data_IF_976154272372
#
_entry.id   IF_976154272372
#
_cell.length_a   1.000
_cell.length_b   1.000
_cell.length_c   1.000
_cell.angle_alpha   90.00
_cell.angle_beta   90.00
_cell.angle_gamma   90.00
#
_symmetry.space_group_name_H-M   'P 1'
#
loop_
_entity.id
_entity.type
_entity.pdbx_description
1 polymer ?
#
# COMPACT_ATOMS: atom_id res chain seq x y z
N UNK A 1 2.77 -8.64 49.93
CA UNK A 1 2.43 -8.11 49.13
C UNK A 1 2.75 -8.51 47.67
N UNK A 2 2.37 -9.36 47.09
CA UNK A 2 2.80 -9.86 45.76
C UNK A 2 1.98 -9.00 44.50
N UNK A 3 2.44 -7.95 43.54
CA UNK A 3 1.85 -7.12 42.73
C UNK A 3 2.28 -7.88 41.60
N UNK A 4 1.52 -8.52 40.62
CA UNK A 4 0.30 -8.74 39.77
C UNK A 4 0.73 -7.67 38.68
N UNK A 5 1.95 -7.92 38.13
CA UNK A 5 1.98 -7.16 36.55
C UNK A 5 1.16 -7.61 35.78
N UNK A 6 0.29 -7.27 35.60
CA UNK A 6 -0.44 -7.52 34.16
C UNK A 6 0.03 -7.09 32.94
N UNK A 7 0.84 -8.15 32.57
CA UNK A 7 1.27 -7.85 30.97
C UNK A 7 0.81 -7.32 30.59
N UNK A 8 0.69 -6.19 29.57
CA UNK A 8 -0.08 -5.12 28.52
C UNK A 8 -0.56 -6.25 27.66
N UNK A 9 -1.56 -6.49 27.21
CA UNK A 9 -1.86 -7.50 26.12
C UNK A 9 -1.66 -6.32 24.88
N UNK A 10 -0.62 -6.97 24.35
CA UNK A 10 -0.42 -6.16 23.00
C UNK A 10 -0.96 -6.54 22.13
N UNK A 11 -1.65 -5.88 21.28
CA UNK A 11 -3.06 -6.16 20.12
C UNK A 11 -2.27 -6.78 19.24
N UNK A 12 -2.68 -7.67 18.57
CA UNK A 12 -2.58 -9.08 17.72
C UNK A 12 -1.75 -8.34 16.37
N UNK A 13 -0.67 -8.51 15.83
CA UNK A 13 -0.26 -7.54 14.84
C UNK A 13 -1.27 -7.84 13.61
N UNK A 14 -1.17 -6.55 12.80
CA UNK A 14 -1.71 -6.39 11.60
C UNK A 14 -1.03 -5.93 10.01
N UNK A 15 -1.04 -6.75 9.24
CA UNK A 15 -0.13 -6.24 7.64
C UNK A 15 -1.70 -5.26 7.05
N UNK A 16 -1.37 -4.16 6.78
CA UNK A 16 -2.08 -3.16 6.12
C UNK A 16 -1.60 -3.18 4.63
N UNK A 17 -1.82 -3.49 3.59
CA UNK A 17 -2.28 -3.34 2.21
C UNK A 17 -2.66 -2.00 1.42
N UNK A 18 -2.51 -1.44 0.72
CA UNK A 18 -2.76 -0.76 -0.17
C UNK A 18 -3.05 -0.51 -1.71
N UNK A 19 -4.38 -0.82 -2.10
CA UNK A 19 -4.60 -0.75 -3.10
C UNK A 19 -5.67 0.59 -3.88
N UNK A 20 -4.91 0.91 -4.80
CA UNK A 20 -5.79 2.31 -5.51
C UNK A 20 -5.34 2.53 -6.58
N UNK A 21 -5.37 3.59 -7.59
CA UNK A 21 -4.76 4.57 -8.45
C UNK A 21 -4.05 5.54 -8.35
N UNK A 22 -2.95 6.10 -9.23
CA UNK A 22 -2.09 7.34 -8.90
C UNK A 22 -3.11 8.43 -8.04
N UNK A 23 -2.78 9.46 -6.92
CA UNK A 23 -3.43 10.44 -6.53
C UNK A 23 -4.87 9.70 -5.78
N UNK A 24 -5.27 8.72 -5.53
CA UNK A 24 -6.07 8.02 -4.78
C UNK A 24 -5.75 8.61 -3.32
N UNK A 25 -4.83 8.72 -2.64
CA UNK A 25 -4.37 8.70 -1.13
C UNK A 25 -3.72 7.87 -0.75
N UNK A 26 -3.07 7.18 -1.34
CA UNK A 26 -2.27 5.78 -0.56
C UNK A 26 -1.50 6.30 0.53
N UNK A 27 -0.35 6.83 -0.04
CA UNK A 27 0.99 7.28 1.15
C UNK A 27 -0.06 7.87 2.27
N UNK A 28 -1.01 8.60 1.79
CA UNK A 28 -1.54 9.90 2.96
C UNK A 28 -2.48 8.51 4.08
N UNK A 29 -2.88 7.52 3.44
CA UNK A 29 -3.67 6.59 4.51
C UNK A 29 -2.73 6.13 5.15
N UNK A 30 -1.69 5.19 4.47
CA UNK A 30 -0.60 4.71 5.00
C UNK A 30 0.16 5.46 6.40
N UNK A 31 0.59 7.17 6.11
CA UNK A 31 1.37 7.43 6.91
C UNK A 31 0.17 7.75 8.65
N UNK A 32 -1.04 7.91 8.16
CA UNK A 32 -2.42 7.67 9.24
C UNK A 32 -2.04 6.53 10.03
N UNK A 33 -2.31 5.02 9.13
CA UNK A 33 -2.03 3.96 9.58
C UNK A 33 -1.24 3.74 10.39
N UNK A 34 0.11 3.80 9.66
CA UNK A 34 1.42 4.05 10.26
C UNK A 34 1.72 5.14 11.70
N UNK A 35 0.73 5.86 12.35
CA UNK A 35 0.58 6.51 13.43
C UNK A 35 0.32 5.97 14.92
N UNK A 36 -0.65 4.66 14.25
CA UNK A 36 -0.96 3.87 15.41
C UNK A 36 -0.12 3.15 16.55
N UNK A 37 0.31 3.11 17.37
CA UNK A 37 1.48 2.01 18.17
C UNK A 37 1.58 1.01 17.81
N UNK A 38 2.68 0.75 18.21
CA UNK A 38 3.26 -0.83 17.61
C UNK A 38 3.24 -1.07 15.80
N UNK A 39 3.04 0.07 15.24
CA UNK A 39 3.31 -0.19 13.82
C UNK A 39 4.30 0.81 13.13
N UNK A 40 4.52 0.21 11.66
CA UNK A 40 5.62 0.20 11.15
C UNK A 40 5.15 0.76 9.75
N UNK A 41 5.80 1.56 8.85
CA UNK A 41 5.20 2.10 7.97
C UNK A 41 6.95 1.48 6.90
N UNK A 42 6.36 0.20 5.80
CA UNK A 42 7.52 0.28 4.77
C UNK A 42 7.09 0.75 3.47
N UNK A 43 7.93 1.83 2.95
CA UNK A 43 7.53 2.79 1.62
C UNK A 43 8.45 2.33 0.67
N UNK A 44 7.64 1.47 -0.36
CA UNK A 44 8.51 1.19 -1.80
C UNK A 44 9.18 2.37 -2.28
N UNK A 45 8.73 3.13 -2.68
CA UNK A 45 9.37 4.40 -3.37
C UNK A 45 10.38 4.89 -2.72
N UNK A 46 10.57 5.12 -1.21
CA UNK A 46 11.56 5.43 -0.19
C UNK A 46 12.54 4.63 -0.30
N UNK A 47 12.31 3.11 -0.41
CA UNK A 47 13.21 2.11 -0.52
C UNK A 47 14.20 2.16 -2.02
N UNK A 48 13.37 2.23 -3.13
CA UNK A 48 13.70 2.14 -4.05
C UNK A 48 14.70 3.55 -4.41
N UNK A 49 14.01 4.50 -4.22
CA UNK A 49 14.96 5.88 -4.11
C UNK A 49 16.51 5.97 -3.75
N UNK A 50 16.31 4.81 -2.31
CA UNK A 50 17.58 5.15 -2.49
C UNK A 50 18.92 3.76 -2.06
N UNK A 51 17.80 2.73 -3.01
CA UNK A 51 18.76 1.73 -3.39
C UNK A 51 19.24 1.60 -4.75
N UNK A 52 18.50 2.45 -5.66
CA UNK A 52 18.78 2.66 -6.95
C UNK A 52 18.63 3.94 -7.57
N UNK A 53 19.27 4.78 -6.84
CA UNK A 53 19.38 6.28 -7.40
C UNK A 53 19.86 6.77 -8.89
N UNK A 54 18.58 6.97 -9.66
CA UNK A 54 19.57 7.30 -11.33
C UNK A 54 19.02 5.71 -11.96
N UNK A 55 18.75 4.92 -11.55
CA UNK A 55 18.66 3.49 -11.83
C UNK A 55 17.02 2.88 -12.28
N UNK A 56 16.17 3.68 -12.17
CA UNK A 56 14.86 3.50 -12.62
C UNK A 56 14.08 4.37 -13.83
N UNK A 57 14.35 4.74 -14.65
CA UNK A 57 14.06 5.43 -16.32
C UNK A 57 12.91 5.35 -16.61
N UNK A 58 12.65 3.90 -16.65
CA UNK A 58 10.94 3.26 -17.34
C UNK A 58 10.27 2.20 -16.59
N UNK A 59 9.28 2.17 -16.38
CA UNK A 59 8.79 0.77 -16.26
C UNK A 59 9.19 -0.56 -16.05
N UNK A 60 9.59 -1.25 -17.30
CA UNK A 60 10.55 -2.12 -17.10
C UNK A 60 11.69 -2.19 -16.01
N UNK A 61 12.47 -0.93 -15.41
CA UNK A 61 13.63 -1.00 -14.74
C UNK A 61 12.89 -0.69 -13.23
N UNK A 62 11.38 -0.46 -13.22
CA UNK A 62 10.90 -0.47 -12.02
C UNK A 62 10.54 -1.75 -11.62
N UNK A 63 10.44 -2.31 -12.71
CA UNK A 63 10.13 -3.76 -12.44
C UNK A 63 10.43 -5.05 -11.98
N UNK A 64 11.93 -4.87 -12.39
CA UNK A 64 13.19 -5.13 -11.94
C UNK A 64 13.50 -4.96 -10.89
N UNK A 65 13.44 -3.69 -10.50
CA UNK A 65 14.62 -2.65 -8.80
C UNK A 65 13.42 -3.48 -7.90
N UNK A 66 11.70 -3.09 -8.34
CA UNK A 66 10.97 -3.39 -7.33
C UNK A 66 10.82 -5.17 -6.78
N UNK A 67 10.96 -5.68 -8.30
CA UNK A 67 11.16 -7.33 -7.77
C UNK A 67 12.30 -7.59 -6.76
N UNK A 68 13.22 -7.23 -7.23
CA UNK A 68 14.04 -7.38 -5.80
C UNK A 68 14.20 -6.68 -4.87
N UNK A 69 13.47 -6.02 -4.36
CA UNK A 69 12.72 -5.16 -3.27
C UNK A 69 11.87 -6.50 -2.54
N UNK A 70 11.18 -6.50 -3.32
CA UNK A 70 10.00 -7.47 -2.67
C UNK A 70 10.70 -8.84 -2.08
N UNK A 71 11.61 -9.39 -2.77
CA UNK A 71 12.66 -10.71 -2.74
C UNK A 71 13.59 -10.46 -1.38
N UNK A 72 13.77 -9.03 -1.12
CA UNK A 72 14.55 -8.79 0.21
C UNK A 72 13.60 -8.51 1.33
N UNK A 73 12.57 -8.27 0.99
CA UNK A 73 11.81 -7.60 2.25
C UNK A 73 10.74 -8.70 2.61
N UNK A 74 10.03 -9.29 2.20
CA UNK A 74 8.75 -10.41 1.98
C UNK A 74 9.27 -10.65 3.57
N UNK A 75 10.33 -11.89 3.77
CA UNK A 75 10.91 -12.55 5.12
C UNK A 75 11.17 -11.69 6.07
N UNK A 76 11.61 -10.19 5.86
CA UNK A 76 11.76 -8.99 7.39
C UNK A 76 10.23 -8.68 7.74
N UNK A 77 9.11 -8.71 6.72
CA UNK A 77 8.00 -8.27 6.72
C UNK A 77 7.20 -9.65 7.96
N UNK A 78 7.51 -10.73 7.73
CA UNK A 78 6.72 -11.77 8.47
C UNK A 78 7.64 -11.37 9.85
N UNK A 79 8.45 -11.61 9.98
CA UNK A 79 9.44 -11.34 11.37
C UNK A 79 8.81 -10.22 12.25
N UNK A 80 9.44 -9.21 11.43
CA UNK A 80 8.37 -8.20 12.31
C UNK A 80 6.81 -8.08 12.89
N UNK A 81 6.12 -9.00 12.15
CA UNK A 81 4.63 -9.21 12.16
C UNK A 81 4.95 -10.13 13.82
N UNK A 82 6.12 -11.20 13.61
CA UNK A 82 6.40 -12.36 14.37
C UNK A 82 6.77 -11.20 15.67
N UNK A 83 7.81 -10.36 15.65
CA UNK A 83 7.86 -10.02 16.76
C UNK A 83 6.50 -8.79 17.41
N UNK A 84 5.59 -8.55 17.29
CA UNK A 84 4.32 -8.38 17.67
C UNK A 84 3.53 -6.95 17.12
N UNK A 85 4.76 -6.50 16.39
CA UNK A 85 4.57 -5.43 15.21
C UNK A 85 3.62 -5.39 13.72
N UNK A 86 2.81 -4.30 14.22
CA UNK A 86 1.84 -4.09 12.94
C UNK A 86 2.59 -3.94 11.91
N UNK A 87 2.02 -4.09 10.20
CA UNK A 87 3.14 -3.27 9.21
C UNK A 87 2.50 -2.64 8.27
N UNK A 88 2.37 -1.37 8.12
CA UNK A 88 1.83 -0.95 6.37
C UNK A 88 2.65 -1.35 5.45
N UNK A 89 2.48 -1.58 4.43
CA UNK A 89 3.14 -1.70 3.15
C UNK A 89 2.58 -1.09 2.45
N UNK A 90 3.09 0.06 1.98
CA UNK A 90 2.72 1.37 1.18
C UNK A 90 3.94 0.75 -0.68
N UNK A 91 3.50 -0.50 -0.74
CA UNK A 91 3.68 -1.39 -1.77
C UNK A 91 2.28 -1.06 -3.03
N UNK A 92 2.34 -0.94 -4.14
CA UNK A 92 1.32 -1.09 -4.80
C UNK A 92 0.84 -2.25 -5.13
N UNK A 93 -0.63 -2.74 -4.66
CA UNK A 93 -1.26 -3.58 -4.67
C UNK A 93 -2.10 -3.30 -5.94
N UNK A 94 -1.97 -2.74 -7.22
CA UNK A 94 -2.25 -2.33 -7.96
C UNK A 94 -3.17 -3.30 -8.61
N UNK A 95 -2.07 -4.31 -9.46
CA UNK A 95 -2.00 -5.34 -10.40
C UNK A 95 -2.18 -6.80 -8.99
N UNK A 96 -2.46 -8.04 -9.96
CA UNK A 96 -3.26 -9.21 -8.91
C UNK A 96 -1.53 -9.86 -8.70
N UNK A 97 -0.81 -10.18 -9.76
CA UNK A 97 0.46 -10.22 -9.29
C UNK A 97 1.07 -9.77 -8.21
N UNK A 98 1.17 -8.22 -7.88
CA UNK A 98 1.29 -7.48 -7.05
C UNK A 98 0.59 -7.84 -5.69
N UNK A 99 -0.54 -8.20 -5.66
CA UNK A 99 -1.46 -8.67 -4.56
C UNK A 99 -1.08 -10.40 -4.33
N UNK A 100 -0.55 -10.92 -5.65
CA UNK A 100 -0.45 -12.48 -5.05
C UNK A 100 1.00 -12.37 -4.11
N UNK A 101 1.64 -11.87 -4.59
CA UNK A 101 2.60 -11.48 -3.63
C UNK A 101 2.69 -11.11 -2.47
N UNK A 102 1.98 -9.91 -2.12
CA UNK A 102 1.33 -9.50 -0.57
C UNK A 102 0.35 -10.66 0.14
N UNK A 103 -0.13 -11.75 -0.40
CA UNK A 103 -0.76 -12.58 -0.32
C UNK A 103 0.00 -13.47 0.36
N UNK A 104 1.34 -13.75 -0.30
CA UNK A 104 2.17 -14.89 0.34
C UNK A 104 3.04 -14.31 1.40
N UNK A 105 2.86 -13.05 1.49
CA UNK A 105 3.91 -12.13 2.98
C UNK A 105 2.67 -12.21 4.19
N UNK A 106 1.47 -12.40 3.76
CA UNK A 106 0.48 -12.38 4.63
C UNK A 106 0.63 -14.07 5.35
N UNK A 107 0.46 -14.92 4.12
CA UNK A 107 0.45 -16.46 4.73
C UNK A 107 1.76 -16.68 5.53
N UNK A 108 2.94 -15.86 4.88
CA UNK A 108 4.10 -16.79 5.54
C UNK A 108 4.37 -16.04 7.37
N UNK A 109 3.67 -14.84 7.09
CA UNK A 109 3.43 -13.88 8.58
C UNK A 109 2.65 -14.69 9.39
N UNK A 110 1.23 -15.22 8.86
CA UNK A 110 0.59 -16.06 9.85
C UNK A 110 0.16 -15.09 10.95
N UNK A 111 -0.60 -13.79 10.29
CA UNK A 111 -1.11 -12.79 11.33
C UNK A 111 -2.56 -12.13 10.59
N UNK A 112 -3.24 -11.42 10.98
CA UNK A 112 -4.35 -10.66 10.19
C UNK A 112 -3.89 -9.81 9.53
N UNK A 113 -3.96 -9.58 8.08
CA UNK A 113 -3.86 -8.94 7.34
C UNK A 113 -5.53 -7.85 6.38
N UNK A 114 -5.39 -7.05 6.25
CA UNK A 114 -6.38 -5.87 5.41
C UNK A 114 -5.54 -4.91 4.26
N UNK A 115 -6.79 -5.49 3.49
CA UNK A 115 -6.09 -4.49 1.93
C UNK A 115 -7.11 -3.66 1.70
N UNK A 116 -6.48 -2.53 2.05
CA UNK A 116 -7.20 -1.21 1.83
C UNK A 116 -7.01 -0.71 0.59
N UNK A 117 -8.51 -0.79 -0.14
CA UNK A 117 -9.26 -0.30 -1.48
C UNK A 117 -9.25 1.11 -1.59
N UNK A 118 -8.75 2.23 -2.34
CA UNK A 118 -8.95 3.33 -2.63
C UNK A 118 -9.73 3.56 -3.47
N UNK A 119 -10.85 3.37 -3.76
CA UNK A 119 -12.16 3.42 -4.77
C UNK A 119 -12.63 4.94 -5.31
N UNK A 120 -11.45 5.27 -5.43
CA UNK A 120 -11.37 7.26 -6.17
C UNK A 120 -11.70 7.49 -7.05
N UNK A 121 -12.51 7.90 -8.35
CA UNK A 121 -12.74 8.27 -9.42
C UNK A 121 -11.52 9.14 -9.91
N UNK A 122 -11.19 8.76 -11.22
CA UNK A 122 -9.77 9.14 -12.24
C UNK A 122 -10.03 10.86 -12.31
N UNK A 123 -10.97 11.28 -12.31
CA UNK A 123 -11.30 12.78 -12.17
C UNK A 123 -10.86 13.26 -10.49
N UNK A 124 -10.97 12.81 -10.17
CA UNK A 124 -10.84 13.21 -8.69
C UNK A 124 -8.92 12.92 -8.67
N UNK A 125 -8.51 11.62 -9.03
CA UNK A 125 -7.47 11.41 -8.69
C UNK A 125 -6.07 12.12 -9.69
N UNK A 126 -6.74 12.41 -11.09
CA UNK A 126 -6.05 13.36 -11.67
C UNK A 126 -6.31 14.87 -11.28
N UNK A 127 -7.08 15.53 -10.32
CA UNK A 127 -7.42 16.90 -10.14
C UNK A 127 -5.88 16.94 -8.65
N UNK A 128 -5.97 15.85 -8.21
CA UNK A 128 -5.09 16.06 -6.41
C UNK A 128 -3.75 15.98 -7.29
N UNK A 129 -3.78 15.05 -8.37
CA UNK A 129 -2.29 15.07 -8.90
C UNK A 129 -1.81 16.33 -9.84
N UNK A 130 -2.42 16.93 -10.74
CA UNK A 130 -2.45 18.61 -10.80
C UNK A 130 -1.82 19.45 -10.03
N UNK A 131 -2.91 19.00 -8.78
CA UNK A 131 -2.80 20.14 -7.65
C UNK A 131 -1.25 20.14 -6.71
N UNK A 132 -0.83 18.68 -6.86
CA UNK A 132 0.77 18.29 -6.24
C UNK A 132 1.51 18.27 -7.02
N UNK A 133 1.80 18.56 -8.41
CA UNK A 133 2.70 18.86 -9.05
C UNK A 133 2.34 20.59 -9.36
N UNK A 134 1.61 21.41 -9.19
CA UNK A 134 1.54 22.47 -8.72
C UNK A 134 1.97 23.19 -7.62
N UNK A 135 2.01 22.20 -6.88
CA UNK A 135 2.92 22.64 -5.25
C UNK A 135 4.22 22.41 -5.45
N UNK A 136 4.84 21.88 -6.05
CA UNK A 136 6.78 21.59 -6.41
C UNK A 136 7.16 20.79 -5.16
N UNK A 137 6.31 20.29 -4.28
CA UNK A 137 6.75 19.36 -2.69
C UNK A 137 7.21 17.62 -3.25
N UNK A 138 6.98 17.52 -4.23
CA UNK A 138 7.06 16.08 -4.59
C UNK A 138 8.25 15.74 -5.97
N UNK A 139 8.98 14.49 -5.37
CA UNK A 139 10.39 14.49 -6.31
C UNK A 139 9.77 13.91 -8.08
N UNK A 140 8.64 13.76 -8.32
CA UNK A 140 7.75 13.33 -9.44
C UNK A 140 6.34 14.12 -10.08
N UNK A 141 6.65 14.40 -11.26
CA UNK A 141 5.51 15.45 -12.05
C UNK A 141 5.12 13.97 -12.59
N UNK A 142 3.68 13.43 -12.86
CA UNK A 142 2.83 12.72 -13.35
C UNK A 142 2.20 13.71 -14.31
N UNK A 143 2.63 12.92 -15.94
CA UNK A 143 0.96 13.54 -16.74
C UNK A 143 0.00 12.77 -16.68
N UNK A 144 -1.18 13.27 -17.24
CA UNK A 144 -1.96 12.84 -17.25
C UNK A 144 -2.27 11.34 -18.26
N UNK A 145 -1.42 11.51 -19.31
CA UNK A 145 -1.10 10.75 -20.51
C UNK A 145 -0.27 9.22 -19.96
N UNK A 146 0.58 10.22 -18.27
CA UNK A 146 1.21 8.65 -17.79
C UNK A 146 0.51 8.03 -16.61
N UNK A 147 -0.37 9.06 -16.04
CA UNK A 147 -1.49 8.50 -14.76
C UNK A 147 -2.45 7.14 -15.86
N UNK A 148 -2.91 7.96 -17.42
CA UNK A 148 -3.84 6.72 -17.65
C UNK A 148 -2.80 5.49 -18.22
N UNK A 149 -2.13 5.56 -18.53
CA UNK A 149 -0.81 4.78 -18.85
C UNK A 149 -0.63 3.59 -17.64
N UNK A 150 -0.48 4.14 -16.83
CA UNK A 150 0.39 3.27 -15.12
C UNK A 150 -1.52 2.91 -15.40
N UNK A 151 -2.50 3.68 -14.89
CA UNK A 151 -3.70 3.47 -14.30
C UNK A 151 -4.32 2.11 -15.54
N UNK A 152 -3.89 1.63 -16.69
CA UNK A 152 -4.50 0.82 -17.56
C UNK A 152 -3.74 -0.60 -17.14
N UNK A 153 -2.76 -0.52 -16.18
CA UNK A 153 -2.60 -1.64 -15.54
C UNK A 153 -3.19 -2.10 -14.19
N UNK A 154 -4.23 -1.02 -13.66
CA UNK A 154 -4.30 -1.35 -12.21
C UNK A 154 -6.12 -2.54 -12.73
N UNK A 155 -5.85 -3.52 -11.83
CA UNK A 155 -7.03 -4.14 -11.62
C UNK A 155 -7.75 -4.62 -10.05
N UNK A 156 -9.11 -3.74 -10.00
CA UNK A 156 -9.77 -3.93 -8.78
C UNK A 156 -9.30 -5.17 -8.04
N UNK A 157 -9.69 -5.14 -6.82
CA UNK A 157 -9.26 -6.02 -6.10
C UNK A 157 -10.44 -6.83 -5.41
N UNK A 158 -10.41 -8.29 -6.69
CA UNK A 158 -11.55 -9.31 -6.16
C UNK A 158 -11.67 -10.20 -5.04
N UNK A 159 -12.90 -10.61 -4.51
CA UNK A 159 -12.90 -11.36 -3.49
C UNK A 159 -12.91 -12.54 -3.51
N UNK A 160 -12.23 -13.33 -4.89
CA UNK A 160 -11.64 -14.47 -5.04
C UNK A 160 -9.75 -15.10 -4.62
N UNK A 161 -9.69 -13.05 -3.94
CA UNK A 161 -7.89 -13.20 -4.18
C UNK A 161 -7.67 -13.07 -2.18
N UNK A 162 -8.70 -13.58 -1.74
CA UNK A 162 -8.47 -13.96 0.06
C UNK A 162 -8.15 -13.01 0.46
N UNK A 163 -8.15 -11.59 0.05
CA UNK A 163 -8.19 -10.44 1.36
C UNK A 163 -9.12 -10.02 2.10
N UNK A 164 -9.12 -9.96 3.35
CA UNK A 164 -10.03 -8.91 4.18
C UNK A 164 -9.70 -7.38 3.33
N UNK A 165 -10.83 -6.97 2.66
CA UNK A 165 -10.59 -5.60 1.57
C UNK A 165 -11.74 -5.01 2.73
N UNK A 166 -10.76 -3.92 2.90
CA UNK A 166 -11.54 -2.59 3.36
C UNK A 166 -11.44 -1.51 2.36
N UNK A 167 -13.22 -1.14 1.83
CA UNK A 167 -13.08 -0.77 0.54
C UNK A 167 -13.07 1.31 0.78
N UNK A 168 -12.48 2.25 0.66
CA UNK A 168 -12.52 3.46 1.07
C UNK A 168 -13.05 4.65 -0.01
N UNK A 169 -14.11 5.12 0.01
CA UNK A 169 -15.13 5.72 -1.39
C UNK A 169 -15.02 7.26 -0.53
N UNK A 170 -14.75 8.08 -1.47
CA UNK A 170 -15.15 9.60 -1.22
C UNK A 170 -16.44 10.07 -0.93
N UNK A 171 -16.59 10.17 0.17
CA UNK A 171 -18.20 10.81 0.22
C UNK A 171 -19.10 11.79 -0.21
N UNK A 172 -19.78 10.97 -0.89
CA UNK A 172 -20.91 11.19 -2.32
C UNK A 172 -20.76 10.56 -3.42
N UNK A 173 -19.99 9.73 -3.39
CA UNK A 173 -20.93 8.44 -4.62
C UNK A 173 -21.81 7.34 -4.52
N UNK A 174 -22.83 7.54 -4.71
CA UNK A 174 -24.02 6.91 -4.59
C UNK A 174 -23.52 5.39 -5.83
N UNK A 175 -23.61 4.57 -5.31
CA UNK A 175 -23.91 3.22 -5.91
C UNK A 175 -25.02 3.21 -6.98
N UNK A 176 -24.83 3.57 -8.32
CA UNK A 176 -25.14 2.92 -9.22
C UNK A 176 -25.65 1.31 -9.04
N UNK A 177 -26.76 1.45 -8.92
CA UNK A 177 -26.76 -0.34 -8.51
C UNK A 177 -27.34 -1.05 -9.20
N UNK A 178 -26.63 -1.90 -9.98
CA UNK A 178 -27.25 -2.90 -10.88
C UNK A 178 -27.46 -3.90 -10.17
N UNK A 179 -28.90 -3.75 -10.40
CA UNK A 179 -30.37 -5.48 -10.75
C UNK A 179 -29.88 -6.13 -11.91
#
# INVERSE_FOLDING_TARGET
MSLSLSTPCVPAPTLHFLCGKIGAGKSTLAAELASGPGTMLLSEDRWLAALYPGEILDVADYGRCAARLRNAIGEHVASLAGAGLSVVLDFPANTRRSREWLRQVAEQAGCAHRLHYLDVPDAVCKARLRARNASGTHPYTTSEAQFDAITAYFVEPGEDEGFDIVRHAPAGGERAGLL
#
